data_IF_036588630827
#
_entry.id   IF_036588630827
#
_cell.length_a   1.000
_cell.length_b   1.000
_cell.length_c   1.000
_cell.angle_alpha   90.00
_cell.angle_beta   90.00
_cell.angle_gamma   90.00
#
_symmetry.space_group_name_H-M   'P 1'
#
loop_
_entity.id
_entity.type
_entity.pdbx_description
1 polymer ?
#
# COMPACT_ATOMS: atom_id res chain seq x y z
N UNK A 1 54.15 -19.75 -19.71
CA UNK A 1 53.69 -18.81 -20.65
C UNK A 1 52.36 -18.64 -20.36
N UNK A 2 51.75 -17.92 -19.43
CA UNK A 2 50.03 -17.90 -18.79
C UNK A 2 49.34 -17.03 -19.75
N UNK A 3 48.56 -17.58 -20.03
CA UNK A 3 47.72 -16.81 -21.24
C UNK A 3 47.05 -15.52 -20.22
N UNK A 4 46.99 -14.39 -21.05
CA UNK A 4 46.11 -13.26 -20.42
C UNK A 4 44.80 -12.99 -20.74
N UNK A 5 43.75 -13.79 -19.88
CA UNK A 5 42.38 -13.89 -20.04
C UNK A 5 42.12 -12.04 -20.31
N UNK A 6 40.41 -12.75 -21.44
CA UNK A 6 40.04 -11.67 -22.20
C UNK A 6 40.46 -10.15 -21.14
N UNK A 7 40.48 -9.26 -21.27
CA UNK A 7 40.41 -8.00 -20.71
C UNK A 7 38.82 -7.55 -19.97
N UNK A 8 38.68 -7.47 -18.52
CA UNK A 8 37.35 -6.86 -17.93
C UNK A 8 36.58 -5.74 -18.36
N UNK A 9 35.38 -6.22 -19.25
CA UNK A 9 34.98 -5.33 -19.82
C UNK A 9 35.12 -3.92 -19.24
N UNK A 10 35.19 -2.61 -19.97
CA UNK A 10 35.42 -1.30 -19.39
C UNK A 10 34.25 -0.91 -19.23
N UNK A 11 32.95 -1.21 -19.41
CA UNK A 11 31.21 -0.81 -19.00
C UNK A 11 30.90 -1.83 -18.46
N UNK A 12 30.91 -1.84 -17.16
CA UNK A 12 30.33 -2.56 -15.91
C UNK A 12 28.73 -2.67 -15.76
N UNK A 13 28.41 -1.92 -16.72
CA UNK A 13 26.61 -2.06 -16.75
C UNK A 13 26.22 -0.86 -18.09
N UNK A 14 25.59 -1.53 -19.22
CA UNK A 14 24.49 -0.48 -19.77
C UNK A 14 23.45 0.34 -19.49
N UNK A 15 23.25 1.37 -19.31
CA UNK A 15 22.31 2.48 -18.52
C UNK A 15 20.75 1.69 -19.10
N UNK A 16 20.71 1.43 -19.90
CA UNK A 16 19.25 1.03 -20.83
C UNK A 16 19.08 -0.44 -19.62
N UNK A 17 19.56 -1.10 -20.08
CA UNK A 17 19.86 -2.57 -18.53
C UNK A 17 19.04 -2.49 -17.40
N UNK A 18 20.21 -1.36 -16.66
CA UNK A 18 19.86 -0.61 -15.45
C UNK A 18 18.80 -0.34 -15.16
N UNK A 19 17.76 1.05 -16.38
CA UNK A 19 16.35 1.06 -16.35
C UNK A 19 15.60 0.01 -16.34
N UNK A 20 15.78 -0.82 -17.21
CA UNK A 20 14.56 -2.35 -17.62
C UNK A 20 14.51 -3.03 -16.50
N UNK A 21 15.64 -2.91 -15.82
CA UNK A 21 15.35 -3.72 -14.89
C UNK A 21 14.69 -2.95 -13.72
N UNK A 22 15.15 -1.70 -13.33
CA UNK A 22 14.42 -0.91 -12.46
C UNK A 22 12.71 -0.85 -12.88
N UNK A 23 11.84 -0.38 -14.39
CA UNK A 23 10.53 -0.64 -14.66
C UNK A 23 10.39 -2.17 -14.29
N UNK A 24 11.27 -3.43 -14.57
CA UNK A 24 10.78 -4.85 -14.08
C UNK A 24 10.55 -5.28 -12.49
N UNK A 25 10.82 -4.20 -11.98
CA UNK A 25 10.32 -4.00 -10.17
C UNK A 25 9.49 -3.02 -9.65
N UNK A 26 9.50 -2.12 -10.52
CA UNK A 26 7.99 -0.95 -10.59
C UNK A 26 6.64 -1.67 -9.91
N UNK A 27 6.14 -1.17 -8.71
CA UNK A 27 5.10 -1.98 -8.58
C UNK A 27 4.08 -0.45 -9.34
N UNK A 28 3.16 -0.80 -10.31
CA UNK A 28 2.34 0.15 -10.96
C UNK A 28 1.04 0.20 -10.12
N UNK A 29 0.65 1.36 -10.15
CA UNK A 29 -0.14 2.11 -9.56
C UNK A 29 -1.05 2.87 -10.48
N UNK A 30 -2.53 2.59 -10.74
CA UNK A 30 -3.31 2.83 -11.81
C UNK A 30 -3.38 4.99 -10.92
N UNK A 31 -3.09 5.81 -12.11
CA UNK A 31 -3.03 7.27 -11.58
C UNK A 31 -4.39 7.52 -11.71
N UNK A 32 -5.33 7.58 -10.84
CA UNK A 32 -6.70 8.20 -11.36
C UNK A 32 -7.06 7.83 -9.20
N UNK A 33 -8.07 8.32 -9.32
CA UNK A 33 -8.37 8.77 -7.54
C UNK A 33 -9.33 7.45 -7.04
N UNK A 34 -9.20 6.95 -6.05
CA UNK A 34 -9.66 5.95 -5.25
C UNK A 34 -11.12 6.34 -5.41
N UNK A 35 -12.19 4.94 -5.60
CA UNK A 35 -13.66 5.29 -5.16
C UNK A 35 -14.13 4.18 -5.14
N UNK A 36 -13.50 3.15 -4.15
CA UNK A 36 -13.65 2.27 -3.02
C UNK A 36 -14.17 2.34 -2.38
N UNK A 37 -14.62 1.34 -1.18
CA UNK A 37 -15.24 1.39 0.19
C UNK A 37 -13.77 1.65 0.93
N UNK A 38 -13.75 2.71 1.99
CA UNK A 38 -12.82 3.38 2.73
C UNK A 38 -13.67 3.35 3.99
N UNK A 39 -13.29 2.86 5.13
CA UNK A 39 -13.41 2.48 6.78
C UNK A 39 -13.73 4.54 6.61
N UNK A 40 -14.43 4.77 7.78
CA UNK A 40 -14.65 6.29 8.09
C UNK A 40 -13.66 6.25 8.92
N UNK A 41 -13.39 7.43 9.94
CA UNK A 41 -12.35 7.92 11.05
C UNK A 41 -13.21 7.12 12.19
N UNK A 42 -12.56 6.92 13.06
CA UNK A 42 -13.82 6.25 14.04
C UNK A 42 -13.63 7.92 15.14
N UNK A 43 -15.15 7.77 15.84
CA UNK A 43 -15.79 9.23 15.70
C UNK A 43 -15.00 9.73 16.70
N UNK A 44 -15.19 11.19 16.98
CA UNK A 44 -14.39 12.60 17.77
C UNK A 44 -14.25 13.67 17.25
N UNK A 45 -13.68 14.45 18.21
CA UNK A 45 -13.71 15.76 17.63
C UNK A 45 -12.44 16.08 17.05
N UNK A 46 -12.26 15.90 15.62
CA UNK A 46 -11.17 15.84 14.61
C UNK A 46 -11.28 17.23 13.94
N UNK A 47 -9.65 17.80 14.03
CA UNK A 47 -9.68 18.43 13.51
C UNK A 47 -9.85 18.60 12.06
N UNK A 48 -10.55 19.93 11.68
CA UNK A 48 -10.68 20.19 10.18
C UNK A 48 -9.52 19.71 8.97
N UNK A 49 -8.06 20.00 9.41
CA UNK A 49 -7.13 19.30 8.51
C UNK A 49 -6.82 17.95 8.57
N UNK A 50 -6.70 17.36 9.72
CA UNK A 50 -7.39 16.22 9.92
C UNK A 50 -8.06 15.05 8.94
N UNK A 51 -8.79 15.73 8.62
CA UNK A 51 -10.66 15.24 8.06
C UNK A 51 -9.86 15.26 6.54
N UNK A 52 -9.19 16.91 6.26
CA UNK A 52 -8.86 16.90 4.66
C UNK A 52 -7.93 16.01 4.51
N UNK A 53 -6.94 15.66 5.28
CA UNK A 53 -5.62 14.90 5.27
C UNK A 53 -5.93 13.42 5.08
N UNK A 54 -6.81 12.80 5.97
CA UNK A 54 -7.83 11.74 5.55
C UNK A 54 -8.22 11.59 4.26
N UNK A 55 -9.19 12.12 3.92
CA UNK A 55 -9.78 12.38 2.61
C UNK A 55 -8.79 12.50 1.49
N UNK A 56 -7.63 12.63 1.24
CA UNK A 56 -6.54 13.00 0.80
C UNK A 56 -5.73 11.45 0.46
N UNK A 57 -5.66 10.76 1.17
CA UNK A 57 -5.32 9.53 1.26
C UNK A 57 -6.64 8.55 1.09
N UNK A 58 -7.99 8.78 1.21
CA UNK A 58 -8.69 7.97 1.17
C UNK A 58 -9.26 8.04 -0.11
N UNK A 59 -9.06 9.08 -0.90
CA UNK A 59 -8.52 9.35 -2.55
C UNK A 59 -8.16 9.08 -3.41
N UNK A 60 -6.41 8.64 -2.99
CA UNK A 60 -5.11 8.94 -3.10
C UNK A 60 -5.39 7.61 -4.27
N UNK A 61 -4.21 7.65 -5.64
CA UNK A 61 -4.08 6.34 -6.30
C UNK A 61 -3.87 5.18 -5.80
N UNK A 62 -2.75 5.48 -4.42
CA UNK A 62 -1.86 4.48 -3.37
C UNK A 62 -3.43 3.91 -2.89
N UNK A 63 -4.39 4.26 -2.35
CA UNK A 63 -5.44 3.53 -1.82
C UNK A 63 -6.03 2.31 -2.68
N UNK A 64 -6.09 1.82 -3.80
CA UNK A 64 -6.08 0.47 -4.69
C UNK A 64 -5.29 -0.45 -3.91
N UNK A 65 -4.55 -0.17 -3.53
CA UNK A 65 -3.96 -1.40 -2.89
C UNK A 65 -3.55 -1.68 -1.14
N UNK A 66 -4.53 -0.42 -1.09
CA UNK A 66 -4.34 -0.65 0.79
C UNK A 66 -5.33 -1.84 0.75
N UNK A 67 -5.03 -2.19 2.05
CA UNK A 67 -5.62 -3.67 2.64
C UNK A 67 -6.15 -3.13 4.53
N UNK A 68 -6.80 -3.95 4.67
CA UNK A 68 -7.64 -3.53 6.22
C UNK A 68 -6.37 -3.42 7.00
N UNK A 69 -5.54 -3.82 7.00
CA UNK A 69 -4.24 -3.51 7.85
C UNK A 69 -3.37 -2.22 7.33
N UNK A 70 -3.63 -1.98 6.30
CA UNK A 70 -3.27 -0.40 5.93
C UNK A 70 -4.31 0.73 6.33
N UNK A 71 -4.84 0.37 5.87
CA UNK A 71 -6.28 1.41 6.42
C UNK A 71 -5.72 1.65 8.30
N UNK A 72 -6.54 0.19 9.16
CA UNK A 72 -5.95 0.30 10.39
C UNK A 72 -4.85 1.24 11.31
N UNK A 73 -3.66 0.68 10.61
CA UNK A 73 -2.24 1.86 10.93
C UNK A 73 -2.61 3.28 10.05
N UNK A 74 -3.23 3.27 8.99
CA UNK A 74 -3.40 4.67 8.56
C UNK A 74 -4.20 5.48 9.83
N UNK A 75 -5.44 4.86 10.25
CA UNK A 75 -6.29 5.50 11.22
C UNK A 75 -5.70 5.74 12.13
N UNK A 76 -4.72 5.18 12.73
CA UNK A 76 -3.35 5.50 14.05
C UNK A 76 -2.98 6.08 13.84
N UNK A 77 -2.64 6.38 12.51
CA UNK A 77 -1.62 7.73 11.76
C UNK A 77 -2.78 9.33 11.65
N UNK A 78 -4.26 8.98 11.67
CA UNK A 78 -4.59 9.87 12.01
C UNK A 78 -4.80 10.68 12.95
N UNK A 79 -4.61 10.13 14.20
CA UNK A 79 -4.32 10.84 15.47
C UNK A 79 -3.18 11.63 15.88
N UNK A 80 -2.07 10.88 15.16
CA UNK A 80 -0.71 11.91 14.76
C UNK A 80 -0.73 12.94 14.42
N UNK A 81 -1.33 13.10 12.75
CA UNK A 81 -2.17 14.15 12.31
C UNK A 81 -2.55 15.35 12.95
N UNK A 82 -3.62 14.65 13.64
CA UNK A 82 -4.29 15.25 14.37
C UNK A 82 -3.82 16.31 15.72
N UNK A 83 -2.67 15.67 16.66
CA UNK A 83 -1.90 16.10 17.31
C UNK A 83 -1.22 17.31 16.55
N UNK A 84 -0.65 17.17 15.92
CA UNK A 84 0.23 17.59 15.12
C UNK A 84 -0.48 19.54 14.73
N UNK A 85 -1.52 19.34 13.89
CA UNK A 85 -2.80 20.02 13.13
C UNK A 85 -2.93 21.00 14.27
N UNK A 86 -3.37 20.72 15.70
CA UNK A 86 -3.72 21.19 16.68
C UNK A 86 -2.40 21.87 17.55
N UNK A 87 -1.63 21.87 17.15
CA UNK A 87 -0.03 22.17 17.46
C UNK A 87 1.14 21.58 18.24
N UNK A 88 0.78 20.67 18.44
CA UNK A 88 1.77 19.48 19.09
C UNK A 88 3.10 19.11 17.67
N UNK A 89 3.77 20.04 18.05
CA UNK A 89 4.71 19.55 16.66
C UNK A 89 5.98 18.55 17.01
N UNK A 90 5.56 18.06 18.06
CA UNK A 90 6.72 16.83 18.70
C UNK A 90 6.61 15.54 17.81
N UNK A 91 5.17 14.98 17.44
CA UNK A 91 5.00 14.43 16.10
C UNK A 91 5.05 14.45 15.09
N UNK A 92 5.63 15.18 14.69
CA UNK A 92 6.19 15.60 13.42
C UNK A 92 7.24 14.73 12.88
N UNK A 93 8.17 14.57 13.38
CA UNK A 93 9.08 13.31 12.57
C UNK A 93 8.14 12.04 12.42
N UNK A 94 7.59 11.23 13.74
CA UNK A 94 6.83 10.05 13.77
C UNK A 94 5.68 9.99 12.40
N UNK A 95 4.90 11.16 12.18
CA UNK A 95 3.95 11.25 11.26
C UNK A 95 4.87 10.92 10.20
N UNK A 96 5.76 11.80 9.81
CA UNK A 96 6.64 11.76 8.32
C UNK A 96 6.96 10.46 8.00
N UNK A 97 7.42 9.84 9.27
CA UNK A 97 7.84 8.53 8.88
C UNK A 97 6.98 7.53 8.78
N UNK A 98 5.64 7.32 9.27
CA UNK A 98 4.52 7.14 9.22
C UNK A 98 3.85 6.88 7.50
N UNK A 99 3.74 8.12 7.12
CA UNK A 99 3.17 8.51 5.64
C UNK A 99 4.20 8.14 4.74
N UNK A 100 5.57 8.08 5.13
CA UNK A 100 6.73 7.64 4.09
C UNK A 100 6.30 6.20 3.88
N UNK A 101 5.85 5.54 4.39
CA UNK A 101 5.48 3.71 4.42
C UNK A 101 4.28 3.70 2.54
N UNK A 102 4.14 4.59 2.59
CA UNK A 102 2.62 5.10 1.75
C UNK A 102 3.04 5.84 0.47
N UNK A 103 4.02 6.20 0.40
CA UNK A 103 4.70 7.62 -0.40
C UNK A 103 4.19 8.34 -0.65
N UNK A 104 4.03 8.92 0.16
CA UNK A 104 2.92 10.30 0.62
C UNK A 104 3.98 11.86 -0.14
N UNK A 105 5.37 11.94 -0.22
CA UNK A 105 6.29 12.11 -1.10
C UNK A 105 6.91 11.41 -2.65
N UNK A 106 7.19 12.34 -3.80
CA UNK A 106 7.66 11.68 -4.55
C UNK A 106 8.81 10.75 -4.46
N UNK A 107 9.52 11.77 -3.25
CA UNK A 107 10.99 10.49 -2.96
C UNK A 107 10.57 9.39 -2.39
N UNK A 108 9.36 9.08 -1.54
CA UNK A 108 9.25 7.85 -1.32
C UNK A 108 8.13 7.08 -1.76
N UNK A 109 7.64 7.84 -3.05
CA UNK A 109 7.45 6.68 -3.77
C UNK A 109 8.50 6.04 -4.80
N UNK A 110 9.10 7.09 -5.23
CA UNK A 110 11.01 6.74 -5.99
C UNK A 110 11.55 5.49 -4.94
N UNK A 111 11.51 5.48 -3.61
CA UNK A 111 12.01 4.59 -2.63
C UNK A 111 11.43 3.12 -2.82
N UNK A 112 10.12 3.65 -2.67
CA UNK A 112 9.09 2.21 -2.85
C UNK A 112 8.79 1.51 -4.13
N UNK A 113 9.39 2.10 -5.05
CA UNK A 113 9.25 2.31 -6.55
C UNK A 113 7.45 1.75 -6.93
N UNK A 114 7.02 2.62 -6.57
CA UNK A 114 5.83 3.33 -6.55
C UNK A 114 5.40 3.88 -7.78
N UNK A 115 5.24 3.64 -8.87
CA UNK A 115 5.16 4.42 -10.65
C UNK A 115 3.59 4.57 -10.43
N UNK A 116 2.78 5.44 -10.71
CA UNK A 116 2.07 6.23 -11.34
C UNK A 116 1.61 5.93 -12.62
N UNK A 117 0.77 5.03 -13.54
CA UNK A 117 0.31 4.88 -14.44
C UNK A 117 -0.57 4.79 -15.16
N UNK A 118 -0.84 5.72 -16.32
CA UNK A 118 -2.42 5.89 -16.69
C UNK A 118 -2.98 4.43 -16.67
N UNK A 119 -4.75 4.89 -16.64
CA UNK A 119 -5.25 3.44 -16.95
C UNK A 119 -5.37 2.78 -18.41
N UNK A 120 -4.95 3.26 -18.96
CA UNK A 120 -4.75 2.32 -20.65
C UNK A 120 -3.44 1.16 -20.66
N UNK A 121 -2.71 0.94 -19.46
CA UNK A 121 -1.05 0.77 -19.01
C UNK A 121 -1.81 -0.52 -18.16
N UNK A 122 -2.71 -0.74 -18.17
CA UNK A 122 -3.58 -2.14 -16.84
C UNK A 122 -2.90 -3.46 -17.20
N UNK A 123 -2.46 -4.10 -16.12
CA UNK A 123 -2.00 -5.12 -16.22
C UNK A 123 -1.43 -6.02 -14.88
N UNK A 124 -1.89 -7.01 -14.13
CA UNK A 124 -3.39 -7.14 -13.93
C UNK A 124 -4.25 -6.95 -12.58
N UNK A 125 -5.48 -6.85 -12.24
CA UNK A 125 -6.19 -6.80 -11.25
C UNK A 125 -5.21 -7.23 -9.86
N UNK A 126 -4.99 -7.01 -8.64
CA UNK A 126 -5.13 -7.83 -7.57
C UNK A 126 -6.01 -8.51 -6.82
N UNK A 127 -5.96 -9.73 -6.80
CA UNK A 127 -7.44 -10.74 -7.10
C UNK A 127 -8.19 -10.09 -5.87
N UNK A 128 -9.62 -9.53 -5.70
CA UNK A 128 -11.10 -9.51 -5.12
C UNK A 128 -10.79 -11.15 -4.00
N UNK A 129 -10.21 -10.32 -2.83
CA UNK A 129 -9.26 -12.08 -2.30
C UNK A 129 -11.36 -12.47 -1.82
N UNK A 130 -11.97 -13.42 -2.63
CA UNK A 130 -12.86 -13.71 -1.93
C UNK A 130 -12.72 -14.51 -0.72
N UNK A 131 -13.99 -14.41 0.17
CA UNK A 131 -13.31 -14.80 1.66
C UNK A 131 -13.82 -16.31 1.24
N UNK A 132 -12.73 -17.65 1.82
CA UNK A 132 -12.40 -18.39 1.87
C UNK A 132 -13.76 -19.23 2.60
N UNK A 133 -14.34 -19.95 2.41
CA UNK A 133 -15.63 -20.57 2.98
C UNK A 133 -15.16 -21.35 3.96
N UNK A 134 -15.31 -20.79 5.35
CA UNK A 134 -15.01 -21.58 6.29
C UNK A 134 -15.10 -23.13 6.22
N UNK A 135 -14.13 -23.59 6.69
CA UNK A 135 -14.46 -25.25 6.53
C UNK A 135 -14.42 -25.43 7.73
N UNK A 136 -15.69 -26.13 7.98
CA UNK A 136 -16.27 -26.86 9.33
C UNK A 136 -17.67 -26.24 9.88
N UNK A 137 -18.57 -26.91 9.28
CA UNK A 137 -19.78 -27.01 10.38
C UNK A 137 -19.84 -28.24 10.21
N UNK A 138 -19.11 -28.31 12.10
CA UNK A 138 -19.78 -29.77 12.68
C UNK A 138 -20.76 -30.68 12.52
N UNK A 139 -20.67 -31.15 11.75
CA UNK A 139 -22.55 -31.85 11.81
C UNK A 139 -22.26 -32.31 12.97
N UNK A 140 -24.08 -31.55 13.89
CA UNK A 140 -24.73 -32.32 14.62
C UNK A 140 -25.20 -33.55 14.15
N UNK A 141 -24.43 -33.92 15.76
CA UNK A 141 -25.33 -36.01 15.35
C UNK A 141 -25.76 -35.98 16.78
N UNK A 142 -27.76 -35.31 16.76
CA UNK A 142 -28.24 -35.80 17.26
C UNK A 142 -29.70 -36.27 16.30
N UNK A 143 -29.39 -36.87 15.29
CA UNK A 143 -30.68 -36.87 14.66
C UNK A 143 -30.62 -38.63 14.36
N UNK A 144 -30.09 -39.84 15.10
CA UNK A 144 -30.43 -41.01 15.38
C UNK A 144 -31.33 -41.75 16.38
N UNK A 145 -31.78 -41.16 17.26
CA UNK A 145 -32.96 -41.97 17.93
C UNK A 145 -34.47 -41.85 17.06
N UNK A 146 -34.86 -42.57 16.18
CA UNK A 146 -36.34 -43.16 15.65
C UNK A 146 -35.94 -44.39 15.07
N UNK A 147 -36.00 -45.45 15.19
CA UNK A 147 -36.75 -46.08 14.11
C UNK A 147 -36.95 -47.68 14.82
N UNK A 148 -38.26 -48.42 15.38
CA UNK A 148 -38.18 -49.53 15.81
C UNK A 148 -37.21 -50.66 15.82
#
# INVERSE_FOLDING_TARGET
MAGKGAPPRATHQRARDTRARIDAKAIKVPDKPFDGPTPDLPEGDWHPQTLRWWETWATSPQAHMFTSTDWAFLSETAYLADAYYRGNLTVASELRLRVAKWGATPEDRARLRLQLVPEDEESPSLAVVTPMPRRGAVRDLSDLSEVS
#
